data_IF_203954886160
#
_entry.id   IF_203954886160
#
_cell.length_a   1.000
_cell.length_b   1.000
_cell.length_c   1.000
_cell.angle_alpha   90.00
_cell.angle_beta   90.00
_cell.angle_gamma   90.00
#
_symmetry.space_group_name_H-M   'P 1'
#
loop_
_entity.id
_entity.type
_entity.pdbx_description
1 polymer ?
#
# COMPACT_ATOMS: atom_id res chain seq x y z
N UNK A 1 9.06 -1.33 22.06
CA UNK A 1 8.94 -1.15 20.52
C UNK A 1 8.01 -2.21 20.11
N UNK A 2 7.06 -1.88 19.31
CA UNK A 2 5.82 -3.00 19.20
C UNK A 2 6.67 -4.05 17.70
N UNK A 3 5.93 -5.41 18.17
CA UNK A 3 6.64 -6.18 18.06
C UNK A 3 5.97 -6.76 16.38
N UNK A 4 6.84 -6.64 15.27
CA UNK A 4 6.47 -7.08 14.20
C UNK A 4 5.71 -8.24 13.87
N UNK A 5 4.53 -8.23 13.22
CA UNK A 5 3.80 -9.52 13.07
C UNK A 5 4.22 -10.11 12.35
N UNK A 6 4.74 -11.54 11.96
CA UNK A 6 5.70 -12.41 12.17
C UNK A 6 5.46 -12.64 10.20
N UNK A 7 4.63 -12.27 10.05
CA UNK A 7 3.79 -12.35 8.93
C UNK A 7 3.35 -11.64 6.95
N UNK A 8 3.02 -10.47 8.28
CA UNK A 8 3.08 -9.31 6.89
C UNK A 8 4.02 -8.79 6.42
N UNK A 9 3.99 -8.67 4.46
CA UNK A 9 5.15 -8.30 4.11
C UNK A 9 5.49 -6.59 4.59
N UNK A 10 6.56 -6.75 4.35
CA UNK A 10 7.17 -5.01 4.39
C UNK A 10 6.35 -4.27 3.16
N UNK A 11 6.46 -2.70 3.10
CA UNK A 11 6.04 -2.09 2.39
C UNK A 11 6.23 -2.60 0.77
N UNK A 12 7.63 -2.44 1.12
CA UNK A 12 8.58 -2.75 -0.31
C UNK A 12 8.06 -4.38 -0.79
N UNK A 13 8.17 -5.07 -0.32
CA UNK A 13 7.31 -6.29 -0.82
C UNK A 13 6.11 -6.54 -1.32
N UNK A 14 4.77 -5.51 -0.73
CA UNK A 14 3.98 -5.32 -1.10
C UNK A 14 3.62 -4.92 -2.73
N UNK A 15 4.93 -3.95 -2.59
CA UNK A 15 4.55 -3.33 -3.99
C UNK A 15 4.92 -4.01 -4.97
N UNK A 16 5.97 -4.30 -4.47
CA UNK A 16 6.94 -5.36 -5.55
C UNK A 16 5.86 -6.56 -5.99
N UNK A 17 5.14 -7.33 -5.28
CA UNK A 17 3.90 -8.39 -5.05
C UNK A 17 3.02 -7.53 -6.27
N UNK A 18 2.27 -6.46 -5.88
CA UNK A 18 1.35 -5.45 -6.90
C UNK A 18 1.82 -5.75 -8.00
N UNK A 19 2.89 -4.95 -8.32
CA UNK A 19 3.48 -4.54 -9.66
C UNK A 19 3.43 -5.96 -10.40
N UNK A 20 4.06 -7.27 -9.52
CA UNK A 20 4.34 -8.50 -10.32
C UNK A 20 2.80 -9.09 -10.86
N UNK A 21 1.12 -8.86 -10.21
CA UNK A 21 0.53 -9.13 -10.36
C UNK A 21 -0.26 -8.16 -11.60
N UNK A 22 0.01 -6.78 -11.60
CA UNK A 22 -0.43 -6.05 -12.65
C UNK A 22 0.18 -6.92 -14.05
N UNK A 23 1.71 -6.66 -14.26
CA UNK A 23 2.28 -7.45 -15.18
C UNK A 23 1.48 -8.60 -15.98
N UNK A 24 1.70 -9.58 -14.79
CA UNK A 24 0.67 -11.02 -15.09
C UNK A 24 -0.78 -10.63 -15.95
N UNK A 25 -1.47 -9.75 -15.72
CA UNK A 25 -2.75 -9.17 -15.80
C UNK A 25 -2.45 -8.32 -17.00
N UNK A 26 -1.51 -8.19 -17.41
CA UNK A 26 -1.37 -7.18 -18.41
C UNK A 26 -0.58 -8.03 -20.15
N UNK A 27 -0.14 -9.05 -19.45
CA UNK A 27 0.12 -10.02 -20.38
C UNK A 27 -1.24 -10.91 -20.74
N UNK A 28 -1.98 -10.90 -20.40
CA UNK A 28 -3.15 -11.13 -21.00
C UNK A 28 -3.51 -12.79 -21.49
N UNK A 29 -2.71 -13.98 -21.06
CA UNK A 29 -2.39 -14.90 -21.19
C UNK A 29 -2.88 -15.89 -20.04
N UNK A 30 -3.40 -15.30 -19.08
CA UNK A 30 -3.71 -15.60 -17.37
C UNK A 30 -5.16 -15.72 -17.96
N UNK A 31 -5.44 -17.37 -17.59
CA UNK A 31 -7.14 -17.77 -17.44
C UNK A 31 -8.03 -17.27 -16.24
N UNK A 32 -9.17 -16.85 -17.21
CA UNK A 32 -10.26 -15.98 -15.83
C UNK A 32 -10.06 -16.34 -14.82
N UNK A 33 -10.22 -17.64 -14.32
CA UNK A 33 -10.00 -17.96 -13.13
C UNK A 33 -8.77 -17.36 -12.26
N UNK A 34 -7.96 -17.40 -12.59
CA UNK A 34 -6.68 -16.97 -11.98
C UNK A 34 -6.42 -15.31 -12.14
N UNK A 35 -6.45 -14.83 -13.04
CA UNK A 35 -7.14 -13.32 -13.55
C UNK A 35 -7.84 -12.87 -11.88
N UNK A 36 -8.96 -13.34 -11.98
CA UNK A 36 -9.85 -12.86 -10.53
C UNK A 36 -9.19 -13.49 -9.22
N UNK A 37 -8.60 -14.61 -8.95
CA UNK A 37 -7.57 -14.18 -7.91
C UNK A 37 -6.26 -13.44 -7.83
N UNK A 38 -6.00 -13.23 -8.80
CA UNK A 38 -4.29 -12.12 -9.18
C UNK A 38 -5.65 -10.78 -8.64
N UNK A 39 -6.42 -10.02 -9.53
CA UNK A 39 -7.17 -9.38 -8.74
C UNK A 39 -7.49 -8.95 -7.74
N UNK A 40 -8.47 -9.86 -7.01
CA UNK A 40 -8.31 -10.06 -5.86
C UNK A 40 -6.92 -9.85 -4.46
N UNK A 41 -6.04 -10.18 -4.68
CA UNK A 41 -5.02 -10.78 -4.13
C UNK A 41 -3.80 -9.03 -4.37
N UNK A 42 -4.29 -8.40 -5.62
CA UNK A 42 -3.87 -7.23 -6.07
C UNK A 42 -4.38 -5.55 -5.16
N UNK A 43 -5.74 -6.04 -5.14
CA UNK A 43 -6.60 -5.11 -4.25
C UNK A 43 -6.52 -5.16 -2.76
N UNK A 44 -6.20 -6.18 -2.17
CA UNK A 44 -5.67 -6.66 -0.79
C UNK A 44 -4.63 -6.00 -0.44
N UNK A 45 -3.21 -6.08 -1.85
CA UNK A 45 -1.70 -5.50 -1.44
C UNK A 45 -2.30 -4.19 -1.56
N UNK A 46 -2.57 -3.43 -3.03
CA UNK A 46 -3.02 -2.10 -2.75
C UNK A 46 -3.75 -1.25 -1.49
N UNK A 47 -4.62 -2.01 -1.34
CA UNK A 47 -5.11 -1.75 0.38
C UNK A 47 -3.88 -1.33 1.23
N UNK A 48 -3.22 -2.52 1.26
CA UNK A 48 -2.10 -2.20 2.44
C UNK A 48 -1.19 -1.74 2.05
N UNK A 49 -0.94 -1.24 0.98
CA UNK A 49 -0.04 -0.16 0.92
C UNK A 49 -0.33 1.70 0.93
N UNK A 50 -1.73 1.59 0.66
CA UNK A 50 -2.41 2.60 1.10
C UNK A 50 -2.61 3.45 2.60
N UNK A 51 -2.94 2.03 3.28
CA UNK A 51 -3.48 2.08 4.87
C UNK A 51 -1.56 2.50 5.53
N UNK A 52 -0.65 1.60 4.63
CA UNK A 52 0.50 2.32 5.46
C UNK A 52 1.57 3.18 4.96
N UNK A 53 0.81 3.99 4.05
CA UNK A 53 1.18 5.35 3.56
C UNK A 53 0.12 6.33 4.49
N UNK A 54 -0.61 5.81 4.73
CA UNK A 54 -1.81 7.14 5.32
C UNK A 54 -1.07 6.73 6.70
N UNK A 55 -1.11 5.84 7.37
CA UNK A 55 -0.05 5.54 8.77
C UNK A 55 1.13 6.25 8.85
N UNK A 56 2.00 6.49 7.80
CA UNK A 56 3.11 6.95 7.74
C UNK A 56 3.04 8.53 8.00
N UNK A 57 2.01 8.69 7.28
CA UNK A 57 1.28 10.04 6.77
C UNK A 57 1.58 10.83 8.28
N UNK A 58 0.15 10.28 8.49
CA UNK A 58 -0.38 10.66 9.94
C UNK A 58 0.56 10.80 11.12
N UNK A 59 1.71 9.77 11.19
CA UNK A 59 2.42 10.24 12.08
C UNK A 59 3.93 10.99 12.07
N UNK A 60 4.09 11.22 10.75
CA UNK A 60 4.61 12.50 10.47
C UNK A 60 3.80 13.78 11.28
N UNK A 61 2.87 14.17 10.23
CA UNK A 61 1.97 15.16 10.38
C UNK A 61 1.80 15.13 12.46
N UNK A 62 1.30 14.60 13.42
CA UNK A 62 1.94 14.27 14.63
C UNK A 62 3.26 14.85 15.33
N UNK A 63 4.13 14.20 14.72
CA UNK A 63 5.13 14.61 14.99
C UNK A 63 5.63 16.24 14.75
N UNK A 64 5.15 16.54 13.79
CA UNK A 64 5.55 18.19 12.94
C UNK A 64 4.49 18.95 13.89
N UNK A 65 3.16 18.66 14.03
CA UNK A 65 2.26 19.07 15.63
C UNK A 65 2.86 19.25 16.73
N UNK A 66 3.35 18.64 17.40
CA UNK A 66 4.00 18.84 18.75
C UNK A 66 5.46 19.81 18.68
N UNK A 67 5.85 19.79 17.76
CA UNK A 67 7.21 20.32 17.35
C UNK A 67 6.49 22.05 16.56
N UNK A 68 5.85 22.26 16.87
CA UNK A 68 5.29 23.68 16.50
C UNK A 68 5.01 23.98 15.01
N UNK A 69 3.89 23.97 14.23
CA UNK A 69 3.28 24.37 13.11
C UNK A 69 3.53 24.14 11.69
N UNK A 70 3.40 23.09 11.17
CA UNK A 70 3.04 23.16 9.66
C UNK A 70 1.86 22.14 8.98
N UNK A 71 1.22 22.16 8.83
CA UNK A 71 0.30 21.50 7.94
C UNK A 71 0.66 20.95 7.06
N UNK A 72 1.06 20.09 6.59
CA UNK A 72 1.36 19.19 5.14
C UNK A 72 0.16 19.37 4.32
N UNK A 73 -0.71 20.16 4.00
CA UNK A 73 -1.18 20.17 2.44
C UNK A 73 -0.77 19.25 1.11
N UNK A 74 -1.01 18.03 1.96
CA UNK A 74 -1.10 17.18 0.60
C UNK A 74 -2.82 17.60 -0.71
N UNK A 75 -2.35 18.07 -1.74
CA UNK A 75 -3.50 17.97 -2.40
C UNK A 75 -4.42 16.74 -2.14
N UNK A 76 -5.72 17.42 -1.79
CA UNK A 76 -6.78 16.24 -2.22
C UNK A 76 -6.75 16.06 -3.24
N UNK A 77 -6.86 14.61 -4.19
CA UNK A 77 -6.85 14.56 -5.92
C UNK A 77 -8.75 14.60 -5.69
N UNK A 78 -9.17 15.50 -6.21
CA UNK A 78 -10.83 15.46 -7.05
C UNK A 78 -10.89 14.39 -7.60
#
# INVERSE_FOLDING_TARGET
>A
MPKAKKNEPTFEEAIAQLEEIVEKLEEGEVPLEQAIEYYQKGMNLSKYCHDTLQQAENKLTKMMTDEGEQTIDLPEEE
#
